data_IF_428164271656
#
_entry.id   IF_428164271656
#
_cell.length_a   1.000
_cell.length_b   1.000
_cell.length_c   1.000
_cell.angle_alpha   90.00
_cell.angle_beta   90.00
_cell.angle_gamma   90.00
#
_symmetry.space_group_name_H-M   'P 1'
#
loop_
_entity.id
_entity.type
_entity.pdbx_description
1 polymer ?
#
# COMPACT_ATOMS: atom_id res chain seq x y z
N UNK A 1 -3.75 -22.27 9.78
CA UNK A 1 -4.92 -21.78 10.97
C UNK A 1 -5.74 -20.65 10.65
N UNK A 2 -6.86 -20.80 10.10
CA UNK A 2 -7.66 -19.35 9.82
C UNK A 2 -7.42 -18.44 11.02
N UNK A 3 -7.10 -17.10 10.53
CA UNK A 3 -7.31 -16.41 11.93
C UNK A 3 -8.83 -15.98 12.64
N UNK A 4 -8.83 -16.64 13.96
CA UNK A 4 -9.87 -16.45 14.93
C UNK A 4 -10.79 -15.47 14.65
N UNK A 5 -10.19 -13.92 14.41
CA UNK A 5 -10.57 -12.51 14.49
C UNK A 5 -10.19 -11.73 13.61
N UNK A 6 -10.68 -11.28 12.98
CA UNK A 6 -10.08 -10.01 12.16
C UNK A 6 -10.68 -8.23 12.80
N UNK A 7 -9.74 -7.59 13.18
CA UNK A 7 -10.47 -6.30 13.99
C UNK A 7 -9.78 -5.35 13.08
N UNK A 8 -10.45 -4.65 12.99
CA UNK A 8 -10.08 -2.69 11.80
C UNK A 8 -10.34 -1.47 13.05
N UNK A 9 -9.01 -0.83 13.41
CA UNK A 9 -8.95 0.47 13.86
C UNK A 9 -8.68 1.20 13.25
N UNK A 10 -9.86 1.75 13.10
CA UNK A 10 -9.75 3.20 12.44
C UNK A 10 -10.54 4.25 13.02
N UNK A 11 -9.90 5.19 12.12
CA UNK A 11 -10.38 7.12 12.48
C UNK A 11 -11.72 7.42 12.10
N UNK A 12 -12.36 8.61 12.06
CA UNK A 12 -13.36 8.96 11.91
C UNK A 12 -13.97 8.61 10.13
N UNK A 13 -13.01 9.09 9.70
CA UNK A 13 -13.35 9.24 8.12
C UNK A 13 -13.30 7.73 7.55
N UNK A 14 -13.52 6.59 8.21
CA UNK A 14 -13.35 5.07 7.95
C UNK A 14 -14.03 4.37 8.57
N UNK A 15 -15.04 4.93 9.50
CA UNK A 15 -15.87 4.43 10.68
C UNK A 15 -17.11 3.37 9.46
N UNK A 16 -16.99 3.42 8.74
CA UNK A 16 -18.51 2.98 7.52
C UNK A 16 -17.37 1.65 6.49
N UNK A 17 -16.03 1.48 6.91
CA UNK A 17 -15.45 0.78 5.92
C UNK A 17 -16.15 -0.50 6.00
N UNK A 18 -16.14 -1.01 7.46
CA UNK A 18 -16.50 -2.66 7.46
C UNK A 18 -17.35 -2.89 7.01
N UNK A 19 -18.58 -1.97 6.58
CA UNK A 19 -19.84 -2.35 6.04
C UNK A 19 -19.10 -2.95 4.03
N UNK A 20 -18.34 -2.45 4.00
CA UNK A 20 -17.86 -2.28 2.63
C UNK A 20 -16.57 -3.76 3.00
N UNK A 21 -16.21 -4.35 3.80
CA UNK A 21 -15.29 -5.48 4.10
C UNK A 21 -16.14 -6.86 3.52
N UNK A 22 -15.29 -7.62 2.56
CA UNK A 22 -15.34 -8.98 2.39
C UNK A 22 -15.32 -10.16 2.90
N UNK A 23 -14.35 -9.94 4.49
CA UNK A 23 -14.37 -11.01 5.57
C UNK A 23 -14.93 -9.71 6.58
N UNK A 24 -15.70 -10.73 7.77
CA UNK A 24 -15.98 -9.85 9.02
C UNK A 24 -15.38 -9.46 9.47
N UNK A 25 -15.26 -8.26 10.08
CA UNK A 25 -14.38 -7.56 11.08
C UNK A 25 -15.09 -7.42 12.03
N UNK A 26 -14.53 -7.03 13.52
CA UNK A 26 -14.82 -6.12 14.66
C UNK A 26 -14.21 -4.62 14.31
N UNK A 27 -15.25 -3.52 14.66
CA UNK A 27 -14.56 -1.74 14.38
C UNK A 27 -14.16 -1.67 15.97
N UNK A 28 -13.00 -1.13 15.99
CA UNK A 28 -12.72 -0.13 17.06
C UNK A 28 -12.23 1.01 16.42
N UNK A 29 -12.98 2.22 17.14
CA UNK A 29 -12.91 3.63 17.03
C UNK A 29 -11.59 3.93 17.57
N UNK A 30 -10.27 4.31 16.83
CA UNK A 30 -9.38 5.45 17.28
C UNK A 30 -9.14 6.88 16.66
N UNK A 31 -9.58 7.46 17.29
CA UNK A 31 -9.86 9.19 16.75
C UNK A 31 -8.40 9.86 16.21
N UNK A 32 -7.42 9.28 16.62
CA UNK A 32 -5.94 10.14 16.43
C UNK A 32 -6.13 9.15 15.26
N UNK A 33 -6.17 8.14 14.52
CA UNK A 33 -6.42 7.49 13.12
C UNK A 33 -7.01 8.13 12.30
N UNK A 34 -7.42 9.78 12.48
CA UNK A 34 -8.69 10.92 11.82
C UNK A 34 -7.58 11.84 11.33
N UNK A 35 -8.05 12.60 10.29
CA UNK A 35 -7.21 14.02 10.03
C UNK A 35 -7.19 14.70 11.37
N UNK A 36 -6.60 15.99 11.00
CA UNK A 36 -6.21 17.33 12.34
C UNK A 36 -7.89 17.60 12.44
N UNK A 37 -8.14 18.19 13.76
CA UNK A 37 -9.42 18.92 13.64
C UNK A 37 -10.59 17.77 13.45
N UNK A 38 -10.44 16.69 13.87
CA UNK A 38 -11.36 15.73 13.85
C UNK A 38 -12.12 15.66 15.55
N UNK A 39 -13.59 15.64 15.59
CA UNK A 39 -13.80 14.95 17.11
C UNK A 39 -12.86 14.20 17.88
N UNK A 40 -12.64 14.14 19.47
CA UNK A 40 -11.33 12.91 19.73
C UNK A 40 -12.10 12.89 21.27
N UNK A 41 -13.82 13.02 21.11
CA UNK A 41 -14.07 12.16 22.34
C UNK A 41 -14.45 10.74 22.79
N UNK A 42 -14.09 10.75 24.03
CA UNK A 42 -14.10 8.91 24.27
C UNK A 42 -13.01 8.27 23.59
N UNK A 43 -11.71 9.19 23.34
CA UNK A 43 -10.15 8.72 23.01
C UNK A 43 -9.96 7.74 24.01
N UNK A 44 -9.70 6.36 23.55
CA UNK A 44 -8.92 5.36 23.95
C UNK A 44 -7.20 5.85 23.64
N UNK A 45 -6.09 5.22 24.66
CA UNK A 45 -4.89 5.12 24.32
C UNK A 45 -4.88 3.96 23.66
N UNK A 46 -3.77 3.95 22.83
CA UNK A 46 -3.71 2.83 21.78
C UNK A 46 -2.91 1.49 22.67
N UNK A 47 -2.53 1.73 23.40
CA UNK A 47 -1.72 0.62 24.57
C UNK A 47 -3.32 -0.04 25.34
N UNK A 48 -4.26 0.75 25.40
CA UNK A 48 -5.29 0.03 26.18
C UNK A 48 -6.16 -0.64 25.09
N UNK A 49 -6.17 0.03 23.64
CA UNK A 49 -6.59 -1.29 22.44
C UNK A 49 -6.38 -2.03 22.40
N UNK A 50 -5.20 -1.87 22.54
CA UNK A 50 -3.81 -3.71 22.48
C UNK A 50 -4.17 -4.70 23.92
N UNK A 51 -4.48 -3.74 24.68
CA UNK A 51 -4.62 -4.56 26.27
C UNK A 51 -6.01 -5.35 25.59
N UNK A 52 -6.89 -4.85 25.50
CA UNK A 52 -8.26 -4.78 25.41
C UNK A 52 -8.12 -5.86 24.20
N UNK A 53 -7.65 -6.42 22.82
CA UNK A 53 -7.33 -7.08 22.23
C UNK A 53 -6.67 -8.31 22.81
N UNK A 54 -5.63 -8.44 23.92
CA UNK A 54 -5.18 -9.60 24.42
C UNK A 54 -3.87 -9.71 23.75
N UNK A 55 -3.38 -8.37 23.08
CA UNK A 55 -1.66 -8.64 22.64
C UNK A 55 -0.89 -8.85 23.57
N UNK A 56 -0.98 -8.28 24.90
CA UNK A 56 -0.28 -8.68 25.98
C UNK A 56 -0.06 -10.21 26.40
N UNK A 57 -1.07 -11.21 26.10
CA UNK A 57 -1.06 -12.82 26.24
C UNK A 57 -0.19 -13.53 25.31
N UNK A 58 0.12 -12.69 23.94
CA UNK A 58 1.21 -13.55 22.68
C UNK A 58 2.46 -13.65 23.26
N UNK A 59 2.90 -15.11 22.58
CA UNK A 59 4.26 -14.93 22.70
C UNK A 59 5.05 -14.47 21.65
N UNK A 60 4.47 -13.93 20.91
CA UNK A 60 5.24 -13.27 19.53
C UNK A 60 4.04 -12.70 19.37
N UNK A 61 4.32 -11.29 18.80
CA UNK A 61 3.73 -10.25 18.11
C UNK A 61 4.37 -9.91 16.46
N UNK A 62 3.82 -10.26 15.57
CA UNK A 62 4.30 -9.79 13.89
C UNK A 62 3.53 -8.40 13.52
N UNK A 63 4.44 -7.45 12.93
CA UNK A 63 4.19 -6.09 12.86
C UNK A 63 4.61 -6.25 11.23
N UNK A 64 3.60 -5.90 10.27
CA UNK A 64 3.54 -6.02 8.78
C UNK A 64 2.74 -4.64 8.16
N UNK A 65 4.29 -4.12 7.59
CA UNK A 65 4.04 -2.51 6.87
C UNK A 65 4.08 -3.21 5.31
N UNK A 66 4.80 -2.47 4.28
CA UNK A 66 5.13 -3.09 2.61
C UNK A 66 6.13 -3.55 2.79
N UNK A 67 7.48 -3.32 3.53
CA UNK A 67 8.44 -3.48 2.97
C UNK A 67 9.08 -4.85 3.88
N UNK A 68 9.80 -5.75 3.04
CA UNK A 68 10.33 -6.92 3.26
C UNK A 68 11.69 -6.11 3.40
N UNK A 69 12.89 -6.26 4.83
CA UNK A 69 13.90 -6.02 4.73
C UNK A 69 14.92 -7.24 4.56
N UNK A 70 16.10 -7.05 3.97
CA UNK A 70 16.95 -8.27 3.43
C UNK A 70 18.72 -7.60 4.01
N UNK A 71 18.68 -6.81 4.43
CA UNK A 71 19.60 -6.51 4.80
C UNK A 71 20.87 -7.07 5.91
N UNK A 72 21.71 -7.17 5.48
CA UNK A 72 22.68 -8.14 6.45
C UNK A 72 23.75 -7.39 7.32
N UNK A 73 22.88 -6.35 7.65
CA UNK A 73 24.14 -5.65 8.63
C UNK A 73 23.38 -5.38 9.85
N UNK A 74 22.31 -5.67 10.10
CA UNK A 74 21.44 -5.51 11.08
C UNK A 74 20.00 -6.89 10.67
N UNK A 75 19.31 -7.49 11.89
CA UNK A 75 18.45 -8.32 11.84
C UNK A 75 17.33 -7.69 10.98
N UNK A 76 16.68 -8.58 10.12
CA UNK A 76 15.59 -7.65 9.70
C UNK A 76 14.83 -7.93 9.88
N UNK A 77 14.57 -9.15 11.20
CA UNK A 77 13.27 -9.27 12.29
C UNK A 77 13.11 -8.29 12.87
N UNK A 78 13.72 -7.26 13.41
CA UNK A 78 13.93 -6.11 14.13
C UNK A 78 13.55 -4.66 13.73
N UNK A 79 13.51 -4.70 12.03
CA UNK A 79 12.96 -3.44 11.38
C UNK A 79 11.46 -3.73 10.74
N UNK A 80 11.52 -2.10 11.44
CA UNK A 80 9.69 -1.88 11.19
C UNK A 80 9.61 -0.72 10.40
N UNK A 81 8.54 -0.67 9.52
CA UNK A 81 8.46 0.15 8.20
C UNK A 81 7.09 0.77 8.21
N UNK A 82 6.69 0.85 9.75
CA UNK A 82 5.54 1.33 10.37
C UNK A 82 5.57 2.56 11.06
N UNK A 83 4.03 4.00 11.36
CA UNK A 83 4.64 4.41 11.74
C UNK A 83 5.27 4.75 13.77
N UNK A 84 6.08 5.04 14.05
CA UNK A 84 6.77 4.74 15.36
C UNK A 84 5.87 4.86 16.37
N UNK A 85 5.07 5.55 16.67
CA UNK A 85 4.28 5.29 17.89
C UNK A 85 3.36 4.06 17.96
N UNK A 86 3.13 3.62 16.93
CA UNK A 86 2.33 2.35 16.63
C UNK A 86 3.47 0.86 17.43
N UNK A 87 4.50 1.12 16.85
CA UNK A 87 5.43 0.54 17.57
C UNK A 87 5.88 0.63 19.06
N UNK A 88 5.36 1.63 19.45
CA UNK A 88 6.23 1.99 20.83
C UNK A 88 4.75 1.96 21.62
N UNK A 89 3.76 1.73 20.91
CA UNK A 89 2.66 1.36 21.91
C UNK A 89 2.59 0.00 22.22
N UNK A 90 3.32 -0.57 20.84
CA UNK A 90 3.40 -2.36 21.11
C UNK A 90 4.22 -2.80 22.10
N UNK A 91 5.55 -1.69 21.79
CA UNK A 91 6.22 -2.07 23.15
C UNK A 91 6.17 -2.22 23.97
N UNK A 92 4.71 -0.95 24.72
CA UNK A 92 5.16 -0.53 25.96
C UNK A 92 3.58 -1.13 26.15
N UNK A 93 2.81 -2.23 25.38
CA UNK A 93 1.48 -3.30 25.82
C UNK A 93 2.23 -4.73 26.08
N UNK A 94 3.77 -5.07 25.24
CA UNK A 94 3.44 -6.32 25.20
C UNK A 94 4.50 -6.89 26.67
N UNK A 95 4.39 -7.89 26.90
CA UNK A 95 5.38 -8.48 27.98
C UNK A 95 7.07 -8.38 27.53
N UNK A 96 7.85 -8.64 28.48
CA UNK A 96 9.53 -8.95 27.90
C UNK A 96 9.45 -9.88 27.48
N UNK A 97 8.99 -10.73 27.53
CA UNK A 97 9.25 -12.48 26.76
C UNK A 97 8.77 -12.98 25.94
N UNK A 98 7.70 -11.47 25.54
CA UNK A 98 7.01 -11.55 23.96
C UNK A 98 7.84 -11.19 23.14
N UNK A 99 8.10 -11.60 21.67
CA UNK A 99 9.18 -11.05 21.21
C UNK A 99 7.98 -10.47 19.97
N UNK A 100 8.56 -9.00 19.46
CA UNK A 100 8.26 -7.82 19.22
C UNK A 100 9.08 -7.99 16.94
N UNK A 101 8.02 -8.57 16.05
CA UNK A 101 8.78 -8.76 15.20
C UNK A 101 8.30 -8.18 14.03
N UNK A 102 9.18 -8.23 13.24
CA UNK A 102 8.76 -7.78 11.40
C UNK A 102 8.40 -9.11 10.84
N UNK A 103 6.64 -9.18 10.44
CA UNK A 103 6.19 -10.05 10.25
C UNK A 103 5.93 -9.89 8.68
N UNK A 104 6.56 -9.33 7.78
CA UNK A 104 6.69 -9.64 6.43
C UNK A 104 7.08 -10.65 5.54
N UNK A 105 7.57 -11.81 6.44
CA UNK A 105 7.91 -12.94 5.73
C UNK A 105 6.27 -13.82 5.55
N UNK A 106 5.75 -13.52 6.43
CA UNK A 106 4.50 -14.60 6.40
C UNK A 106 3.44 -14.03 4.68
N UNK A 107 3.78 -12.87 4.56
CA UNK A 107 3.01 -12.27 3.23
C UNK A 107 4.24 -12.77 1.96
N UNK A 108 5.18 -12.44 1.97
CA UNK A 108 6.54 -12.57 0.72
C UNK A 108 7.51 -13.47 0.83
N UNK A 109 7.58 -13.85 2.17
CA UNK A 109 8.57 -14.93 2.21
C UNK A 109 8.18 -16.19 1.32
N UNK A 110 9.36 -17.05 1.08
CA UNK A 110 9.22 -18.31 0.66
C UNK A 110 8.21 -18.66 0.07
N UNK A 111 7.55 -19.36 1.57
CA UNK A 111 5.99 -19.71 1.68
C UNK A 111 5.22 -18.88 2.04
N UNK A 112 5.29 -17.74 1.80
CA UNK A 112 4.43 -16.10 2.33
C UNK A 112 3.06 -16.45 1.47
N UNK A 113 1.87 -16.27 2.48
CA UNK A 113 0.72 -15.89 1.91
C UNK A 113 0.67 -15.63 0.22
N UNK A 114 1.08 -14.58 -0.03
CA UNK A 114 1.40 -13.64 -1.47
C UNK A 114 2.00 -14.45 -2.71
N UNK A 115 2.69 -15.30 -2.57
CA UNK A 115 3.20 -16.71 -3.74
C UNK A 115 2.69 -17.18 -4.16
N UNK A 116 1.55 -17.44 -3.86
CA UNK A 116 0.23 -18.38 -4.79
C UNK A 116 -0.67 -17.62 -4.48
N UNK A 117 -1.56 -17.59 -5.87
CA UNK A 117 -2.56 -17.27 -6.15
C UNK A 117 -3.89 -18.63 -6.94
N UNK A 118 -5.22 -18.42 -6.06
CA UNK A 118 -6.18 -18.94 -6.91
C UNK A 118 -6.71 -18.64 -7.66
N UNK A 119 -7.89 -19.08 -8.67
CA UNK A 119 -8.51 -18.91 -9.40
C UNK A 119 -8.80 -17.47 -9.72
N UNK A 120 -9.76 -16.97 -9.16
CA UNK A 120 -9.97 -15.30 -8.86
C UNK A 120 -8.83 -14.37 -8.47
N UNK A 121 -7.83 -14.51 -8.07
CA UNK A 121 -7.00 -13.86 -8.08
C UNK A 121 -6.31 -13.70 -9.49
N UNK A 122 -5.96 -14.85 -9.79
CA UNK A 122 -5.19 -15.01 -11.00
C UNK A 122 -6.00 -14.41 -12.54
N UNK A 123 -7.83 -14.61 -12.40
CA UNK A 123 -8.70 -13.78 -13.20
C UNK A 123 -8.47 -12.25 -12.85
N UNK A 124 -8.68 -11.96 -11.87
CA UNK A 124 -8.30 -10.28 -11.69
C UNK A 124 -6.83 -9.38 -11.98
N UNK A 125 -5.90 -10.27 -12.06
CA UNK A 125 -4.33 -9.99 -12.29
C UNK A 125 -4.77 -10.01 -13.29
N UNK A 126 -5.23 -10.90 -14.56
CA UNK A 126 -5.30 -10.75 -16.09
C UNK A 126 -6.33 -9.70 -16.76
N UNK A 127 -7.47 -9.41 -15.86
CA UNK A 127 -8.07 -8.25 -16.29
C UNK A 127 -7.41 -7.17 -16.03
N UNK A 128 -6.38 -6.71 -14.92
CA UNK A 128 -6.23 -5.32 -14.62
C UNK A 128 -4.52 -5.80 -15.96
N UNK A 129 -4.03 -6.30 -15.84
CA UNK A 129 -2.92 -6.35 -16.76
C UNK A 129 -3.26 -6.43 -18.14
N UNK A 130 -4.28 -6.74 -18.49
CA UNK A 130 -4.96 -6.34 -20.00
C UNK A 130 -5.63 -4.89 -19.84
N UNK A 131 -5.87 -4.46 -19.37
CA UNK A 131 -6.86 -2.67 -19.22
C UNK A 131 -5.15 -2.17 -19.00
N UNK A 132 -4.27 -2.23 -18.52
CA UNK A 132 -3.17 -1.97 -18.67
C UNK A 132 -2.15 -1.96 -19.69
N UNK A 133 -2.00 -2.90 -20.58
CA UNK A 133 -1.59 -3.21 -22.03
C UNK A 133 -2.42 -2.16 -22.83
N UNK A 134 -3.56 -2.43 -22.65
CA UNK A 134 -4.84 -1.53 -23.52
C UNK A 134 -4.30 -0.07 -23.46
N UNK A 135 -3.84 0.55 -22.16
CA UNK A 135 -3.57 2.01 -22.22
C UNK A 135 -2.05 2.49 -22.27
N UNK A 136 -1.22 1.38 -22.32
CA UNK A 136 -0.11 1.29 -22.72
C UNK A 136 -0.03 1.53 -24.37
N UNK A 137 -0.88 1.12 -25.39
CA UNK A 137 -0.89 0.83 -26.37
C UNK A 137 -1.47 2.15 -26.75
N UNK A 138 -2.32 2.35 -26.13
CA UNK A 138 -3.30 3.99 -26.55
C UNK A 138 -2.29 4.59 -26.28
N UNK A 139 -1.38 4.84 -25.27
CA UNK A 139 -0.21 5.98 -24.99
C UNK A 139 0.56 6.08 -25.87
N UNK A 140 1.22 4.62 -26.19
CA UNK A 140 2.12 4.78 -27.28
C UNK A 140 2.50 5.09 -28.81
N UNK A 141 0.55 4.73 -29.19
CA UNK A 141 0.16 5.22 -30.43
C UNK A 141 0.27 6.66 -30.44
N UNK A 142 0.04 7.27 -29.77
CA UNK A 142 -0.48 8.97 -29.68
C UNK A 142 0.94 9.75 -29.21
N UNK A 143 1.88 9.34 -29.07
CA UNK A 143 3.03 9.74 -29.07
C UNK A 143 3.98 10.21 -30.09
N UNK A 144 3.60 11.96 -30.57
CA UNK A 144 3.99 12.79 -32.01
C UNK A 144 5.06 14.17 -30.83
N UNK A 145 5.90 13.94 -32.00
CA UNK A 145 6.56 15.56 -31.78
C UNK A 145 5.39 16.53 -31.67
N UNK A 146 5.82 17.70 -30.35
CA UNK A 146 4.55 18.18 -30.30
C UNK A 146 3.59 18.42 -29.21
N UNK A 147 3.35 16.92 -29.00
CA UNK A 147 2.42 15.97 -27.90
C UNK A 147 3.29 16.74 -26.55
N UNK A 148 2.27 17.20 -25.62
CA UNK A 148 2.36 16.90 -23.63
C UNK A 148 2.51 16.20 -22.92
N UNK A 149 3.68 15.70 -22.29
CA UNK A 149 3.59 14.81 -21.78
C UNK A 149 2.56 14.48 -20.86
N UNK A 150 1.27 15.71 -20.37
CA UNK A 150 0.28 15.60 -19.98
C UNK A 150 -0.58 14.85 -20.76
N UNK A 151 -0.89 15.02 -21.97
CA UNK A 151 -1.81 14.25 -22.77
C UNK A 151 -1.58 13.02 -22.88
N UNK A 152 -0.63 12.58 -23.27
CA UNK A 152 0.00 11.02 -23.00
C UNK A 152 0.26 10.27 -21.80
N UNK A 153 0.13 11.04 -20.90
CA UNK A 153 -0.28 10.73 -19.43
C UNK A 153 -1.70 10.38 -19.15
N UNK A 154 -2.43 10.89 -19.72
CA UNK A 154 -4.17 10.90 -19.63
C UNK A 154 -4.71 9.31 -20.16
N UNK A 155 -3.36 8.90 -20.95
CA UNK A 155 -4.19 8.10 -22.00
C UNK A 155 -3.78 6.82 -21.04
N UNK A 156 -2.86 6.81 -20.36
CA UNK A 156 -2.38 5.44 -19.49
C UNK A 156 -3.34 5.44 -18.09
N UNK A 157 -4.81 6.29 -18.04
CA UNK A 157 -5.57 6.10 -16.96
C UNK A 157 -6.32 5.25 -17.81
N UNK A 158 -6.97 4.42 -16.81
CA UNK A 158 -8.29 3.76 -17.13
C UNK A 158 -9.78 4.42 -16.42
N UNK A 159 -10.83 4.64 -16.86
CA UNK A 159 -11.80 4.92 -16.55
C UNK A 159 -12.85 4.48 -15.47
N UNK A 160 -12.64 5.15 -14.45
CA UNK A 160 -12.43 4.97 -12.92
C UNK A 160 -11.31 3.60 -12.07
N UNK A 161 -10.79 3.07 -12.77
CA UNK A 161 -9.97 2.30 -12.11
C UNK A 161 -9.07 2.73 -11.39
N UNK A 162 -8.57 2.46 -10.13
CA UNK A 162 -7.46 2.98 -9.08
C UNK A 162 -6.15 2.36 -9.73
N UNK A 163 -5.46 3.62 -10.17
CA UNK A 163 -4.16 3.23 -10.29
C UNK A 163 -3.17 2.46 -9.30
N UNK A 164 -2.62 1.08 -9.68
CA UNK A 164 -1.85 0.59 -8.17
C UNK A 164 -0.27 1.09 -8.43
N UNK A 165 -0.15 2.06 -9.30
CA UNK A 165 1.12 2.62 -9.16
C UNK A 165 1.17 3.97 -9.86
N UNK A 166 2.15 4.93 -9.88
CA UNK A 166 2.08 6.32 -9.98
C UNK A 166 1.99 6.27 -11.93
N UNK A 167 1.20 7.13 -12.44
CA UNK A 167 1.13 6.96 -13.38
C UNK A 167 2.88 7.87 -13.87
N UNK A 168 3.45 7.42 -14.72
CA UNK A 168 4.89 7.90 -15.59
C UNK A 168 4.87 8.37 -16.78
N UNK A 169 4.96 9.17 -17.39
CA UNK A 169 4.87 10.09 -18.70
C UNK A 169 6.22 11.19 -18.68
N UNK A 170 7.23 10.67 -19.25
CA UNK A 170 8.25 11.83 -19.17
C UNK A 170 9.18 11.71 -20.13
N UNK A 171 9.84 12.70 -20.53
CA UNK A 171 10.70 12.59 -22.16
C UNK A 171 11.83 13.27 -21.69
N UNK A 172 12.88 13.33 -22.64
CA UNK A 172 13.69 13.76 -22.77
C UNK A 172 14.62 13.90 -21.69
N UNK A 173 15.66 14.96 -21.16
CA UNK A 173 15.92 15.51 -19.62
C UNK A 173 14.80 14.94 -18.59
N UNK A 174 14.02 15.31 -18.37
CA UNK A 174 12.55 14.79 -17.51
C UNK A 174 13.17 13.13 -17.07
N UNK A 175 12.95 12.37 -17.96
CA UNK A 175 13.32 11.06 -18.11
C UNK A 175 14.64 10.65 -17.75
N UNK A 176 15.33 11.14 -18.21
CA UNK A 176 17.46 11.15 -17.28
C UNK A 176 17.11 11.74 -16.27
N UNK A 177 16.73 12.29 -15.46
CA UNK A 177 16.41 13.32 -14.52
C UNK A 177 15.40 12.39 -13.28
N UNK A 178 15.20 11.19 -13.96
CA UNK A 178 13.88 10.27 -13.23
C UNK A 178 12.76 10.88 -12.70
N UNK A 179 12.63 12.22 -13.23
CA UNK A 179 11.04 13.19 -13.34
C UNK A 179 10.31 11.97 -13.61
N UNK A 180 9.36 12.02 -12.99
CA UNK A 180 8.21 10.78 -13.35
C UNK A 180 6.38 11.57 -13.43
N UNK A 181 6.09 12.95 -12.89
CA UNK A 181 4.66 12.94 -12.92
C UNK A 181 5.01 13.62 -14.37
N UNK A 182 3.49 13.42 -15.43
CA UNK A 182 3.93 14.41 -16.61
C UNK A 182 3.68 15.61 -16.59
N UNK A 183 4.04 16.73 -17.35
CA UNK A 183 4.29 17.68 -17.14
C UNK A 183 3.46 18.59 -18.43
N UNK A 184 3.26 20.07 -18.77
CA UNK A 184 3.46 20.17 -19.97
C UNK A 184 4.53 20.40 -21.32
N UNK A 185 5.41 19.89 -20.96
CA UNK A 185 6.39 19.83 -21.67
C UNK A 185 6.13 19.08 -23.44
N UNK A 186 6.55 19.76 -24.17
CA UNK A 186 6.25 19.00 -25.43
C UNK A 186 7.53 18.57 -25.73
N UNK A 187 6.94 16.74 -26.21
CA UNK A 187 8.12 16.18 -26.86
C UNK A 187 8.49 16.40 -28.25
N UNK A 188 10.05 16.45 -27.99
CA UNK A 188 10.51 16.26 -29.24
C UNK A 188 11.06 15.47 -29.83
N UNK A 189 11.14 15.75 -31.25
CA UNK A 189 11.97 14.05 -31.89
C UNK A 189 13.29 13.84 -31.43
N UNK A 190 13.43 12.57 -31.40
CA UNK A 190 14.46 12.29 -30.99
C UNK A 190 14.42 11.85 -29.54
N UNK A 191 13.65 12.32 -28.43
CA UNK A 191 13.72 12.27 -27.04
C UNK A 191 13.41 10.83 -26.55
N UNK A 192 13.89 9.98 -26.41
CA UNK A 192 13.52 9.00 -25.27
C UNK A 192 12.08 9.25 -24.11
N UNK A 193 11.63 8.28 -24.12
CA UNK A 193 10.30 8.89 -23.61
C UNK A 193 9.85 7.64 -22.26
N UNK A 194 9.78 7.93 -20.90
CA UNK A 194 9.15 6.53 -20.21
C UNK A 194 7.84 6.99 -19.65
N UNK A 195 6.85 5.68 -19.82
CA UNK A 195 6.00 5.39 -19.76
C UNK A 195 5.53 3.94 -18.40
N UNK A 196 4.61 4.01 -17.76
CA UNK A 196 4.43 2.95 -16.38
C UNK A 196 2.74 3.62 -16.30
N UNK A 197 2.29 2.60 -16.23
CA UNK A 197 0.66 2.36 -15.71
C UNK A 197 0.65 1.08 -15.01
N UNK A 198 -0.47 0.82 -14.04
CA UNK A 198 -0.96 -0.51 -13.34
C UNK A 198 -2.18 -0.42 -12.60
N UNK A 199 -2.93 -1.46 -12.67
CA UNK A 199 -4.13 -0.84 -12.55
C UNK A 199 -4.64 -2.17 -11.29
N UNK A 200 -5.35 -2.31 -10.33
CA UNK A 200 -5.42 -3.45 -9.22
C UNK A 200 -7.30 -3.91 -9.56
#
# INVERSE_FOLDING_TARGET
ERPEKFTLILGNENLRLCAHARVSADLIHYPQFSLPNQPMENEKTLESIFLDLGIAKKKRVGVIGWKMFTTKQSDPSTLFDVPYFIVDALKNTIPTECELVNGAYVMIGDNGVRTTNNANEIAHYEYGANLSSRCMLRAMNAIEPGCKETEIGNLLNADGQYNSVVTIAAAGQRFELANIYPTHKEIQLGEPMSLTTGFK
#
